data_IF_201599772544
#
_entry.id   IF_201599772544
#
_cell.length_a   1.000
_cell.length_b   1.000
_cell.length_c   1.000
_cell.angle_alpha   90.00
_cell.angle_beta   90.00
_cell.angle_gamma   90.00
#
_symmetry.space_group_name_H-M   'P 1'
#
loop_
_entity.id
_entity.type
_entity.pdbx_description
1 polymer ?
#
# COMPACT_ATOMS: atom_id res chain seq x y z
N UNK A 1 3.93 -1.25 -23.24
CA UNK A 1 3.38 -1.42 -21.81
C UNK A 1 2.16 -0.30 -22.16
N UNK A 2 1.76 0.70 -21.78
CA UNK A 2 0.69 1.41 -21.91
C UNK A 2 -0.26 1.24 -22.54
N UNK A 3 -0.33 0.67 -23.56
CA UNK A 3 -1.45 0.50 -24.40
C UNK A 3 -1.67 -0.53 -24.21
N UNK A 4 -0.74 -1.77 -24.02
CA UNK A 4 -1.42 -3.55 -23.83
C UNK A 4 -1.99 -3.19 -22.52
N UNK A 5 -2.13 -2.28 -21.01
CA UNK A 5 -3.01 -2.47 -20.12
C UNK A 5 -3.77 -1.81 -20.45
N UNK A 6 -3.92 -0.53 -21.29
CA UNK A 6 -5.18 0.07 -22.09
C UNK A 6 -6.42 -0.49 -22.35
N UNK A 7 -5.86 -1.88 -23.70
CA UNK A 7 -6.48 -2.61 -24.02
C UNK A 7 -7.30 -3.96 -23.54
N UNK A 8 -6.22 -4.37 -22.33
CA UNK A 8 -6.71 -5.47 -21.55
C UNK A 8 -8.16 -4.83 -20.59
N UNK A 9 -7.74 -3.69 -20.08
CA UNK A 9 -8.39 -3.25 -18.92
C UNK A 9 -9.64 -3.14 -19.85
N UNK A 10 -9.53 -2.27 -21.14
CA UNK A 10 -11.19 -2.11 -22.43
C UNK A 10 -11.60 -3.35 -22.44
N UNK A 11 -10.90 -4.65 -22.51
CA UNK A 11 -11.46 -6.28 -22.78
C UNK A 11 -12.44 -6.65 -21.41
N UNK A 12 -11.58 -6.10 -20.16
CA UNK A 12 -12.26 -7.08 -19.02
C UNK A 12 -13.62 -6.33 -18.70
N UNK A 13 -13.19 -4.64 -18.69
CA UNK A 13 -14.85 -3.95 -18.80
C UNK A 13 -15.66 -4.24 -20.01
N UNK A 14 -15.46 -4.47 -21.01
CA UNK A 14 -16.37 -4.81 -21.74
C UNK A 14 -17.36 -6.44 -21.55
N UNK A 15 -16.44 -7.46 -21.33
CA UNK A 15 -17.04 -9.01 -21.36
C UNK A 15 -17.70 -8.71 -19.72
N UNK A 16 -17.66 -7.64 -19.18
CA UNK A 16 -18.44 -7.90 -17.86
C UNK A 16 -19.97 -6.54 -18.05
N UNK A 17 -19.98 -5.98 -19.29
CA UNK A 17 -20.88 -4.98 -19.51
C UNK A 17 -21.31 -5.19 -20.86
N UNK A 18 -21.86 -6.30 -21.04
CA UNK A 18 -22.24 -6.58 -22.47
C UNK A 18 -23.06 -6.10 -22.91
N UNK A 19 -24.32 -4.72 -22.36
CA UNK A 19 -25.28 -3.64 -22.52
C UNK A 19 -24.37 -2.53 -22.44
N UNK A 20 -23.12 -2.10 -22.13
CA UNK A 20 -22.60 -0.99 -22.28
C UNK A 20 -22.43 -0.61 -23.54
N UNK A 21 -22.18 0.71 -23.94
CA UNK A 21 -21.75 1.33 -25.50
C UNK A 21 -20.60 2.13 -24.53
N UNK A 22 -19.76 3.32 -25.76
CA UNK A 22 -18.68 3.97 -26.24
C UNK A 22 -18.09 3.56 -24.69
N UNK A 23 -17.47 2.35 -24.55
CA UNK A 23 -16.24 2.14 -23.71
C UNK A 23 -15.15 3.47 -24.44
N UNK A 24 -14.16 4.31 -23.24
CA UNK A 24 -13.59 5.02 -22.91
C UNK A 24 -12.23 4.45 -22.16
N UNK A 25 -11.17 4.90 -22.53
CA UNK A 25 -9.82 4.94 -20.98
C UNK A 25 -10.10 5.99 -20.82
N UNK A 26 -10.55 6.72 -19.52
CA UNK A 26 -9.65 8.21 -19.16
C UNK A 26 -8.46 8.23 -18.86
N UNK A 27 -8.34 7.71 -17.58
CA UNK A 27 -7.33 7.44 -16.94
C UNK A 27 -6.23 6.95 -16.99
N UNK A 28 -4.90 6.50 -17.24
CA UNK A 28 -4.16 5.56 -16.64
C UNK A 28 -2.82 5.80 -15.69
N UNK A 29 -2.74 5.92 -14.37
CA UNK A 29 -2.36 5.93 -13.52
C UNK A 29 -0.68 4.35 -13.19
N UNK A 30 0.20 4.85 -13.64
CA UNK A 30 1.36 4.13 -13.59
C UNK A 30 2.02 4.00 -12.43
N UNK A 31 2.45 2.81 -11.68
CA UNK A 31 2.95 2.69 -10.47
C UNK A 31 2.30 3.56 -9.28
N UNK A 32 1.05 3.33 -9.49
CA UNK A 32 0.22 3.53 -8.66
C UNK A 32 0.05 2.67 -7.11
N UNK A 33 0.28 2.29 -6.27
CA UNK A 33 0.61 1.64 -4.87
C UNK A 33 1.36 -0.07 -5.34
N UNK A 34 2.13 0.58 -5.81
CA UNK A 34 2.93 -1.07 -6.63
C UNK A 34 2.80 -1.86 -7.29
N UNK A 35 1.33 -0.83 -8.66
CA UNK A 35 0.57 -1.42 -9.56
C UNK A 35 0.49 -0.54 -10.53
N UNK A 36 -0.72 -0.81 -11.40
CA UNK A 36 -0.79 0.00 -12.48
C UNK A 36 -2.44 0.43 -12.46
N UNK A 37 -3.33 1.08 -12.19
CA UNK A 37 -4.59 1.85 -11.96
C UNK A 37 -5.21 2.36 -13.40
N UNK A 38 -6.25 1.61 -13.73
CA UNK A 38 -6.81 2.17 -14.95
C UNK A 38 -8.48 2.56 -14.76
N UNK A 39 -9.09 3.61 -15.25
CA UNK A 39 -10.46 4.24 -15.24
C UNK A 39 -10.60 3.71 -16.48
N UNK A 40 -11.94 3.09 -16.33
CA UNK A 40 -12.48 2.65 -17.62
C UNK A 40 -13.87 3.60 -17.74
N UNK A 41 -14.09 4.77 -18.43
CA UNK A 41 -15.61 4.83 -18.82
C UNK A 41 -16.57 4.29 -19.81
N UNK A 42 -17.65 4.40 -19.46
CA UNK A 42 -19.10 3.68 -20.21
C UNK A 42 -20.14 4.17 -20.38
N UNK A 43 -21.05 4.32 -21.33
CA UNK A 43 -22.44 4.16 -21.19
C UNK A 43 -23.23 3.39 -21.02
N UNK A 44 -24.48 3.44 -20.43
CA UNK A 44 -25.58 2.29 -20.33
C UNK A 44 -26.88 2.95 -20.54
N UNK A 45 -27.74 2.67 -21.79
CA UNK A 45 -28.40 2.71 -22.23
C UNK A 45 -29.83 2.70 -21.00
N UNK A 46 -30.93 3.68 -21.30
CA UNK A 46 -31.53 2.93 -20.61
C UNK A 46 -33.26 3.76 -20.79
N UNK A 47 -34.41 2.89 -21.28
CA UNK A 47 -35.47 3.18 -21.23
C UNK A 47 -36.01 4.58 -20.99
N UNK A 48 -36.39 5.49 -22.01
CA UNK A 48 -37.07 6.86 -22.06
C UNK A 48 -35.96 7.97 -20.88
N UNK A 49 -34.97 7.44 -20.58
CA UNK A 49 -33.74 8.49 -19.97
C UNK A 49 -31.95 8.75 -20.94
N UNK A 50 -32.07 9.65 -20.96
CA UNK A 50 -30.33 10.13 -20.95
C UNK A 50 -29.37 8.50 -20.43
N UNK A 51 -28.34 8.93 -21.74
CA UNK A 51 -27.70 7.71 -21.27
C UNK A 51 -26.51 7.52 -19.87
N UNK A 52 -26.68 6.35 -19.15
CA UNK A 52 -26.18 6.80 -17.85
C UNK A 52 -24.61 6.66 -18.07
N UNK A 53 -23.49 7.32 -17.65
CA UNK A 53 -22.34 7.42 -17.91
C UNK A 53 -22.15 6.53 -16.83
N UNK A 54 -21.18 5.49 -16.72
CA UNK A 54 -20.55 4.70 -15.49
C UNK A 54 -18.87 4.72 -15.39
N UNK A 55 -18.26 4.43 -14.85
CA UNK A 55 -16.79 4.35 -14.27
C UNK A 55 -16.48 3.06 -13.69
N UNK A 56 -15.39 1.89 -14.17
CA UNK A 56 -15.32 1.17 -13.29
C UNK A 56 -13.42 1.22 -13.47
N UNK A 57 -12.95 0.83 -11.97
CA UNK A 57 -11.66 0.86 -11.93
C UNK A 57 -10.80 -0.19 -12.01
N UNK A 58 -9.83 -0.92 -12.72
CA UNK A 58 -9.22 -1.42 -13.28
C UNK A 58 -7.83 -1.52 -12.60
N UNK A 59 -7.80 -2.37 -11.54
CA UNK A 59 -6.28 -2.30 -11.22
C UNK A 59 -5.20 -3.82 -11.28
N UNK A 60 -3.82 -3.52 -11.61
CA UNK A 60 -3.14 -4.59 -11.58
C UNK A 60 -1.80 -4.49 -11.22
N UNK A 61 -1.63 -5.62 -10.23
CA UNK A 61 -0.61 -5.70 -9.09
C UNK A 61 0.60 -6.24 -9.51
N UNK A 62 0.85 -6.38 -10.95
CA UNK A 62 1.77 -6.92 -11.63
C UNK A 62 1.55 -8.48 -12.17
N UNK A 63 0.64 -9.17 -10.88
CA UNK A 63 0.36 -10.48 -10.86
C UNK A 63 -1.49 -11.00 -11.66
N UNK A 64 -2.05 -10.16 -11.08
CA UNK A 64 -3.56 -9.89 -11.01
C UNK A 64 -3.77 -8.95 -11.20
N UNK A 65 -5.33 -8.59 -11.95
CA UNK A 65 -6.21 -7.74 -12.26
C UNK A 65 -7.64 -8.00 -11.73
N UNK A 66 -7.69 -6.54 -10.68
CA UNK A 66 -8.88 -6.15 -10.09
C UNK A 66 -10.11 -5.45 -10.33
N UNK A 67 -10.81 -5.92 -10.62
CA UNK A 67 -11.94 -5.17 -11.24
C UNK A 67 -12.80 -4.87 -10.21
N UNK A 68 -13.05 -2.93 -10.55
CA UNK A 68 -13.79 -2.75 -9.42
C UNK A 68 -15.16 -1.78 -10.14
N UNK A 69 -16.26 -1.89 -9.25
CA UNK A 69 -17.41 -1.36 -9.93
C UNK A 69 -17.58 0.56 -9.65
N UNK A 70 -17.35 0.27 -8.30
CA UNK A 70 -17.46 1.47 -7.55
C UNK A 70 -15.66 1.83 -6.77
N UNK A 71 -16.11 3.54 -6.30
CA UNK A 71 -14.24 3.95 -6.12
C UNK A 71 -14.43 3.14 -5.05
N UNK A 72 -15.82 3.29 -3.69
CA UNK A 72 -14.97 2.71 -2.43
C UNK A 72 -14.54 1.51 -2.33
N UNK A 73 -14.93 0.59 -3.14
CA UNK A 73 -14.72 -1.03 -2.76
C UNK A 73 -13.06 -0.82 -3.99
N UNK A 74 -12.83 -0.65 -4.32
CA UNK A 74 -11.25 -0.12 -5.17
C UNK A 74 -10.66 0.87 -3.53
N UNK A 75 -10.83 1.76 -3.40
CA UNK A 75 -10.29 2.57 -2.14
C UNK A 75 -10.49 1.66 -0.67
N UNK A 76 -11.42 0.92 -0.40
CA UNK A 76 -11.63 0.11 0.09
C UNK A 76 -9.97 -1.21 0.61
N UNK A 77 -9.57 -1.45 -0.56
CA UNK A 77 -9.06 -2.80 -1.07
C UNK A 77 -7.29 -2.25 -0.77
N UNK A 78 -7.49 -1.26 -1.94
CA UNK A 78 -5.90 -0.52 -1.43
C UNK A 78 -5.66 -0.13 -0.30
N UNK A 79 -6.54 0.24 0.71
CA UNK A 79 -6.14 0.95 1.96
C UNK A 79 -5.54 -0.85 2.46
N UNK A 80 -6.24 -1.60 2.69
CA UNK A 80 -5.66 -2.85 3.20
C UNK A 80 -4.64 -3.21 2.90
N UNK A 81 -4.02 -3.16 1.81
CA UNK A 81 -2.99 -3.75 0.76
C UNK A 81 -1.63 -3.08 1.66
N UNK A 82 -1.59 -1.28 1.25
CA UNK A 82 -1.25 -0.39 2.01
C UNK A 82 -0.67 -0.71 3.27
N UNK A 83 -1.46 -0.99 4.46
CA UNK A 83 -0.94 -1.62 5.39
C UNK A 83 0.01 -2.87 5.44
N UNK A 84 -0.12 -3.59 4.68
CA UNK A 84 1.01 -4.74 4.92
C UNK A 84 1.79 -4.06 4.15
N UNK A 85 2.39 -3.42 3.94
CA UNK A 85 3.57 -2.61 3.21
C UNK A 85 4.48 -2.34 3.96
N UNK A 86 3.57 -0.93 5.05
CA UNK A 86 4.21 0.08 5.84
C UNK A 86 4.69 -0.95 7.13
N UNK A 87 4.31 -2.08 7.06
CA UNK A 87 4.98 -2.59 8.46
C UNK A 87 5.89 -3.64 7.74
N UNK A 88 5.97 -4.19 6.80
CA UNK A 88 7.30 -4.58 5.90
C UNK A 88 8.30 -3.65 5.81
N UNK A 89 8.08 -2.41 5.15
CA UNK A 89 9.27 -1.62 5.24
C UNK A 89 9.32 -0.87 6.36
N UNK A 90 8.55 -0.77 7.70
CA UNK A 90 9.44 -0.26 8.86
C UNK A 90 10.44 -1.88 9.60
N UNK A 91 9.78 -3.23 8.79
CA UNK A 91 10.87 -3.98 9.16
C UNK A 91 12.20 -4.18 8.94
N UNK A 92 11.95 -3.56 7.51
CA UNK A 92 13.14 -3.96 6.69
C UNK A 92 14.08 -2.19 7.15
N UNK A 93 13.62 -1.30 7.26
CA UNK A 93 14.23 0.07 7.94
C UNK A 93 14.67 -0.37 9.26
N UNK A 94 13.96 -0.93 10.10
CA UNK A 94 14.60 -1.02 11.22
C UNK A 94 15.44 -2.26 11.82
N UNK A 95 15.01 -2.99 10.78
CA UNK A 95 15.69 -4.36 10.91
C UNK A 95 15.80 -5.12 12.17
N UNK A 96 16.41 -5.70 12.32
CA UNK A 96 16.84 -7.04 14.15
C UNK A 96 16.75 -6.04 14.96
N UNK A 97 17.50 -5.22 14.61
CA UNK A 97 18.25 -3.69 15.59
C UNK A 97 16.89 -3.23 16.59
N UNK A 98 16.21 -2.59 15.68
CA UNK A 98 15.08 -1.63 15.65
C UNK A 98 13.90 -2.15 16.66
N UNK A 99 13.74 -3.50 16.00
CA UNK A 99 13.09 -4.66 16.74
C UNK A 99 13.56 -4.67 18.54
N UNK A 100 14.65 -4.79 18.94
CA UNK A 100 15.63 -5.09 19.50
C UNK A 100 14.87 -3.86 20.30
N UNK A 101 15.51 -2.91 20.01
CA UNK A 101 15.38 -1.03 20.75
C UNK A 101 13.51 -0.86 20.57
N UNK A 102 13.16 -1.32 20.14
CA UNK A 102 11.13 -1.18 20.63
C UNK A 102 10.90 -1.71 21.57
N UNK A 103 11.04 -3.31 21.50
CA UNK A 103 10.82 -4.09 22.69
C UNK A 103 11.38 -3.53 24.07
N UNK A 104 12.95 -3.09 24.11
CA UNK A 104 13.21 -2.51 25.05
C UNK A 104 12.74 -1.09 25.68
N UNK A 105 12.35 -0.08 24.63
CA UNK A 105 11.84 0.89 25.08
C UNK A 105 10.56 0.73 25.67
N UNK A 106 9.27 -0.30 25.22
CA UNK A 106 8.21 -1.09 25.85
C UNK A 106 8.48 -1.57 26.85
N UNK A 107 9.74 -2.22 27.10
CA UNK A 107 9.94 -3.10 28.67
C UNK A 107 10.27 -2.06 29.50
N UNK A 108 11.18 -0.95 29.32
CA UNK A 108 11.71 0.40 30.31
C UNK A 108 10.55 1.07 30.17
N UNK A 109 9.56 1.49 29.65
CA UNK A 109 8.02 2.31 29.85
C UNK A 109 7.35 1.41 30.73
N UNK A 110 7.24 0.16 30.67
CA UNK A 110 6.11 -0.55 31.33
C UNK A 110 7.03 -0.44 32.83
N UNK A 111 8.18 -0.91 32.86
CA UNK A 111 8.29 -1.12 34.14
C UNK A 111 8.67 0.69 35.21
N UNK A 112 8.85 1.79 34.55
CA UNK A 112 8.84 3.07 34.56
C UNK A 112 7.63 3.39 35.10
N UNK A 113 5.94 2.46 34.34
CA UNK A 113 4.81 3.24 34.81
C UNK A 113 4.92 2.74 35.90
N UNK A 114 5.04 1.08 36.45
CA UNK A 114 4.96 0.41 37.27
C UNK A 114 5.55 1.04 38.42
N UNK A 115 6.28 1.92 38.26
CA UNK A 115 7.56 2.02 39.35
C UNK A 115 8.19 0.89 39.97
N UNK A 116 8.66 -0.02 39.14
CA UNK A 116 9.62 -0.74 39.69
C UNK A 116 10.83 -0.28 39.04
N UNK A 117 12.23 -1.10 39.36
CA UNK A 117 13.37 -0.31 39.56
C UNK A 117 14.10 -1.07 38.28
N UNK A 118 14.50 -0.31 37.32
CA UNK A 118 14.86 -0.56 36.05
C UNK A 118 16.28 -1.68 36.13
N UNK A 119 15.86 -2.91 35.75
CA UNK A 119 17.32 -3.96 35.99
C UNK A 119 18.53 -3.10 35.07
N UNK A 120 19.76 -2.81 35.59
CA UNK A 120 20.83 -2.42 35.27
C UNK A 120 21.45 -3.18 33.55
N UNK A 121 20.62 -4.69 33.48
CA UNK A 121 20.98 -5.31 32.39
C UNK A 121 20.53 -4.51 31.13
N UNK A 122 18.91 -3.55 31.56
CA UNK A 122 17.85 -2.79 30.68
C UNK A 122 18.89 -1.58 29.75
N UNK A 123 19.69 -0.98 31.25
CA UNK A 123 20.02 0.42 31.26
C UNK A 123 21.22 0.49 29.97
N UNK A 124 21.95 -0.58 30.06
CA UNK A 124 23.39 -1.15 29.45
C UNK A 124 22.78 -1.64 28.03
N UNK A 125 22.19 -2.66 27.86
CA UNK A 125 21.98 -2.78 26.45
C UNK A 125 20.72 -1.87 25.43
N UNK A 126 20.36 -0.70 26.49
CA UNK A 126 19.94 0.16 25.83
C UNK A 126 21.12 1.43 25.35
N UNK A 127 22.41 1.43 26.27
CA UNK A 127 23.46 1.72 25.63
C UNK A 127 24.05 1.52 24.82
N UNK A 128 23.93 -0.10 24.80
CA UNK A 128 24.78 -0.52 23.48
C UNK A 128 24.21 -0.32 22.20
N UNK A 129 23.14 -0.32 22.56
CA UNK A 129 22.24 -0.16 21.11
C UNK A 129 22.23 0.98 20.59
N UNK A 130 21.99 2.26 21.26
CA UNK A 130 21.89 3.46 20.73
C UNK A 130 23.84 3.80 20.84
N UNK A 131 24.85 2.84 21.26
CA UNK A 131 26.25 3.37 20.63
C UNK A 131 26.55 2.62 19.20
N UNK A 132 25.55 1.31 19.06
CA UNK A 132 25.80 0.67 17.23
C UNK A 132 25.33 1.49 16.62
N UNK A 133 23.79 2.11 16.99
CA UNK A 133 22.67 3.41 15.69
C UNK A 133 23.75 3.79 15.44
N UNK A 134 24.38 4.91 16.02
CA UNK A 134 25.51 5.81 16.23
C UNK A 134 26.42 5.47 15.47
N UNK A 135 26.80 4.32 15.88
CA UNK A 135 28.14 4.06 14.94
C UNK A 135 28.08 3.61 13.49
N UNK A 136 26.92 2.58 13.50
CA UNK A 136 26.58 2.26 12.22
C UNK A 136 26.26 3.37 10.81
N UNK A 137 25.23 4.72 11.31
CA UNK A 137 25.29 5.54 10.34
C UNK A 137 26.85 6.33 10.06
N UNK A 138 27.45 6.81 10.88
CA UNK A 138 28.82 6.84 10.60
C UNK A 138 29.35 6.44 9.20
N UNK A 139 29.45 4.88 9.56
CA UNK A 139 29.90 3.97 8.23
C UNK A 139 29.38 4.30 6.89
N UNK A 140 28.30 4.26 7.58
CA UNK A 140 26.98 4.72 6.05
C UNK A 140 26.73 5.99 5.16
N UNK A 141 27.64 6.76 5.63
CA UNK A 141 27.40 8.47 5.19
C UNK A 141 29.11 8.29 4.58
N UNK A 142 30.66 7.27 4.74
CA UNK A 142 31.61 6.93 4.49
C UNK A 142 31.70 6.32 2.93
N UNK A 143 31.19 6.18 2.56
CA UNK A 143 30.40 5.68 0.77
C UNK A 143 29.72 6.96 -0.22
#
# INVERSE_FOLDING_TARGET
MKKEIEENALKVVQERNNSAKDFNVQHVFEDFFDGNLVTVQFKVEREGQPDLVLENYIYYDGKNSHHYRFQHEFLHDISKRQKKNNLKELAEIFGVSGSIAMILTLAIGYLAIKQIPIPDILSNGLTVIIGFYFGAQVLKNKV
#
